data_IF_735285035119
#
_entry.id   IF_735285035119
#
_cell.length_a   1.000
_cell.length_b   1.000
_cell.length_c   1.000
_cell.angle_alpha   90.00
_cell.angle_beta   90.00
_cell.angle_gamma   90.00
#
_symmetry.space_group_name_H-M   'P 1'
#
loop_
_entity.id
_entity.type
_entity.pdbx_description
1 polymer ?
#
# COMPACT_ATOMS: atom_id res chain seq x y z
N UNK A 1 12.77 23.71 -6.38
CA UNK A 1 11.90 23.45 -6.50
C UNK A 1 11.67 21.83 -7.26
N UNK A 2 11.20 20.99 -5.91
CA UNK A 2 10.91 19.94 -6.19
C UNK A 2 10.22 19.09 -7.13
N UNK A 3 11.01 17.81 -7.55
CA UNK A 3 10.54 16.75 -8.57
C UNK A 3 10.20 15.27 -8.14
N UNK A 4 9.40 15.43 -7.31
CA UNK A 4 9.39 13.36 -6.68
C UNK A 4 7.82 13.04 -7.25
N UNK A 5 7.51 13.25 -8.89
CA UNK A 5 6.26 13.21 -9.36
C UNK A 5 6.48 11.48 -9.69
N UNK A 6 7.84 10.83 -9.69
CA UNK A 6 8.45 9.58 -10.38
C UNK A 6 8.26 8.29 -8.71
N UNK A 7 7.87 7.05 -8.86
CA UNK A 7 7.67 6.22 -8.37
C UNK A 7 9.56 5.44 -8.59
N UNK A 8 9.63 5.21 -7.32
CA UNK A 8 10.86 4.52 -6.85
C UNK A 8 10.78 3.28 -6.01
N UNK A 9 11.67 2.09 -5.65
CA UNK A 9 11.61 1.06 -5.26
C UNK A 9 10.49 0.41 -4.94
N UNK A 10 10.47 -0.66 -4.03
CA UNK A 10 9.85 -1.65 -4.55
C UNK A 10 7.74 -1.67 -4.41
N UNK A 11 7.71 -0.54 -3.48
CA UNK A 11 6.40 0.05 -3.27
C UNK A 11 5.72 1.56 -4.38
N UNK A 12 6.96 1.58 -5.47
CA UNK A 12 7.04 2.55 -6.08
C UNK A 12 6.32 3.98 -5.72
N UNK A 13 7.77 4.68 -4.70
CA UNK A 13 7.19 5.59 -3.64
C UNK A 13 7.17 7.25 -4.88
N UNK A 14 6.15 7.94 -4.35
CA UNK A 14 5.65 8.86 -5.30
C UNK A 14 5.47 9.73 -4.77
N UNK A 15 5.26 10.70 -4.92
CA UNK A 15 4.85 12.25 -4.38
C UNK A 15 5.80 12.38 -3.31
N UNK A 16 6.16 14.44 -3.67
CA UNK A 16 7.02 14.76 -2.31
C UNK A 16 6.35 14.52 -1.21
N UNK A 17 5.50 14.46 -0.65
CA UNK A 17 4.53 14.46 0.82
C UNK A 17 5.36 13.29 1.52
N UNK A 18 5.16 11.69 -0.22
CA UNK A 18 5.89 10.79 0.88
C UNK A 18 7.07 10.93 0.96
N UNK A 19 8.02 11.25 0.41
CA UNK A 19 9.49 11.31 0.27
C UNK A 19 10.01 12.15 1.76
N UNK A 20 9.16 13.24 2.15
CA UNK A 20 9.26 13.81 2.39
C UNK A 20 9.20 13.11 4.77
N UNK A 21 7.91 12.57 4.59
CA UNK A 21 7.29 11.72 5.67
C UNK A 21 8.54 10.82 6.11
N UNK A 22 8.62 10.34 5.01
CA UNK A 22 9.87 8.96 5.00
C UNK A 22 11.01 9.51 5.03
N UNK A 23 11.43 9.96 4.67
CA UNK A 23 12.56 10.91 5.28
C UNK A 23 12.89 11.52 6.59
N UNK A 24 12.02 12.24 7.13
CA UNK A 24 11.83 12.08 8.07
C UNK A 24 11.75 11.24 9.36
N UNK A 25 11.30 10.15 9.06
CA UNK A 25 11.31 8.88 9.54
C UNK A 25 12.21 8.30 9.80
N UNK A 26 13.43 8.10 8.94
CA UNK A 26 14.35 7.55 8.44
C UNK A 26 15.73 8.37 8.74
N UNK A 27 15.69 9.37 8.82
CA UNK A 27 16.58 10.89 9.60
C UNK A 27 17.65 10.60 7.99
N UNK A 28 16.82 10.76 6.79
CA UNK A 28 17.22 11.11 5.39
C UNK A 28 16.50 11.92 4.94
N UNK A 29 17.13 12.95 4.24
CA UNK A 29 16.67 13.85 3.16
C UNK A 29 16.33 13.52 1.95
N UNK A 30 15.31 12.49 1.72
CA UNK A 30 15.26 12.37 0.52
C UNK A 30 14.32 12.71 -0.47
N UNK A 31 13.96 14.23 0.17
CA UNK A 31 13.50 15.55 -0.66
C UNK A 31 14.74 15.62 -1.55
N UNK A 32 15.77 15.98 -0.89
CA UNK A 32 16.96 16.32 -1.79
C UNK A 32 17.47 15.43 -2.40
N UNK A 33 17.68 13.90 -2.01
CA UNK A 33 18.25 12.83 -2.42
C UNK A 33 17.31 11.74 -2.75
N UNK A 34 16.76 12.16 -3.68
CA UNK A 34 14.98 11.07 -4.11
C UNK A 34 16.03 9.78 -4.37
N UNK A 35 16.99 9.85 -5.09
CA UNK A 35 17.62 8.86 -6.21
C UNK A 35 18.04 7.80 -4.92
N UNK A 36 18.25 8.27 -3.65
CA UNK A 36 19.02 6.79 -2.91
C UNK A 36 18.12 6.02 -2.70
N UNK A 37 16.71 6.09 -3.13
CA UNK A 37 15.53 5.07 -3.14
C UNK A 37 15.74 4.14 -4.24
N UNK A 38 16.79 4.40 -5.25
CA UNK A 38 16.99 3.94 -6.19
C UNK A 38 18.33 3.10 -6.11
N UNK A 39 19.34 3.53 -5.64
CA UNK A 39 20.75 3.33 -5.68
C UNK A 39 20.87 2.99 -3.70
N UNK A 40 20.55 2.68 -2.81
CA UNK A 40 20.28 1.49 -1.86
C UNK A 40 19.32 0.68 -1.51
N UNK A 41 19.60 -0.55 -1.63
CA UNK A 41 18.52 -1.36 -1.50
C UNK A 41 17.92 -1.38 0.47
N UNK A 42 18.68 -0.79 0.99
CA UNK A 42 18.39 -1.24 2.53
C UNK A 42 17.45 -0.05 2.84
N UNK A 43 17.73 1.43 2.40
CA UNK A 43 16.51 2.64 1.83
C UNK A 43 15.51 2.08 1.05
N UNK A 44 15.48 1.48 -0.05
CA UNK A 44 14.56 0.73 -0.56
C UNK A 44 13.62 0.65 -0.18
N UNK A 45 13.70 -0.64 0.66
CA UNK A 45 13.04 -1.48 1.58
C UNK A 45 12.53 -0.53 2.76
N UNK A 46 13.24 0.10 3.56
CA UNK A 46 12.58 1.17 4.60
C UNK A 46 11.63 1.70 3.86
N UNK A 47 11.56 2.24 2.55
CA UNK A 47 10.56 2.99 2.32
C UNK A 47 9.52 2.47 2.09
N UNK A 48 9.32 1.30 1.40
CA UNK A 48 8.46 0.12 1.06
C UNK A 48 7.70 -0.09 2.40
N UNK A 49 8.54 -0.61 3.58
CA UNK A 49 7.88 -0.72 4.78
C UNK A 49 7.25 -0.06 5.66
N UNK A 50 8.06 1.64 5.83
CA UNK A 50 7.36 2.50 6.03
C UNK A 50 6.17 3.02 5.76
N UNK A 51 6.07 2.69 4.02
CA UNK A 51 4.54 3.03 4.04
C UNK A 51 3.41 1.68 4.67
N UNK A 52 3.83 0.74 4.49
CA UNK A 52 2.96 -0.49 4.39
C UNK A 52 2.44 -0.07 6.38
N UNK A 53 3.72 0.31 7.07
CA UNK A 53 3.36 0.00 8.19
C UNK A 53 2.79 1.38 9.11
N UNK A 54 2.70 2.68 8.05
CA UNK A 54 2.20 4.04 8.45
C UNK A 54 0.50 4.46 8.15
N UNK A 55 -0.26 4.45 8.92
CA UNK A 55 -1.37 4.98 8.87
C UNK A 55 -1.36 6.20 7.98
N UNK A 56 -2.00 6.19 7.18
CA UNK A 56 -2.63 7.77 6.25
C UNK A 56 -3.81 8.43 6.03
N UNK A 57 -4.55 8.90 7.47
CA UNK A 57 -6.00 9.26 7.53
C UNK A 57 -6.42 10.10 6.36
N UNK A 58 -7.68 9.42 6.00
CA UNK A 58 -8.64 8.26 6.66
C UNK A 58 -8.07 7.32 6.28
N UNK A 59 -7.35 6.90 5.81
CA UNK A 59 -6.41 5.64 5.51
C UNK A 59 -6.00 4.38 6.72
N UNK A 60 -5.95 3.49 7.26
CA UNK A 60 -5.59 2.81 8.34
C UNK A 60 -3.88 2.33 7.31
N UNK A 61 -3.15 1.64 8.53
CA UNK A 61 -1.80 1.11 7.54
C UNK A 61 -2.40 -0.43 7.11
N UNK A 62 -1.28 -0.94 6.20
CA UNK A 62 -1.57 -2.20 5.12
C UNK A 62 -1.47 -3.21 6.33
N UNK A 63 -0.49 -3.04 7.46
CA UNK A 63 -0.43 -3.61 8.37
C UNK A 63 -1.35 -4.07 9.22
N UNK A 64 -1.99 -3.52 9.63
CA UNK A 64 -3.06 -3.17 10.64
C UNK A 64 -4.49 -4.20 9.99
N UNK A 65 -4.48 -3.62 8.59
CA UNK A 65 -5.43 -4.49 8.09
C UNK A 65 -5.22 -5.60 7.99
N UNK A 66 -3.92 -6.47 7.63
CA UNK A 66 -3.51 -7.71 7.52
C UNK A 66 -3.44 -8.02 8.86
N UNK A 67 -3.35 -7.59 9.90
CA UNK A 67 -2.92 -8.30 11.06
C UNK A 67 -4.06 -8.43 11.85
N UNK A 68 -5.14 -7.81 11.23
CA UNK A 68 -6.60 -7.82 12.43
C UNK A 68 -6.41 -6.66 13.60
N UNK A 69 -5.37 -5.44 13.15
CA UNK A 69 -4.89 -4.21 13.87
C UNK A 69 -6.25 -3.46 13.45
N UNK A 70 -6.76 -3.35 12.58
CA UNK A 70 -8.05 -2.19 11.80
C UNK A 70 -9.22 -3.06 11.66
N UNK A 71 -10.14 -2.52 12.59
CA UNK A 71 -11.54 -2.76 12.71
C UNK A 71 -12.25 -1.57 11.37
N UNK A 72 -13.16 -2.15 10.95
CA UNK A 72 -13.84 -1.22 9.96
C UNK A 72 -15.00 -0.22 11.03
N UNK A 73 -14.71 1.21 10.29
CA UNK A 73 -16.34 2.09 11.34
C UNK A 73 -17.42 2.35 10.55
N UNK A 74 -18.08 2.40 10.56
CA UNK A 74 -20.11 2.50 10.17
C UNK A 74 -19.59 2.73 8.87
N UNK A 75 -18.80 3.77 8.61
CA UNK A 75 -18.24 4.36 6.86
C UNK A 75 -17.89 3.27 6.20
N UNK A 76 -16.74 2.54 6.48
CA UNK A 76 -15.88 1.69 6.13
C UNK A 76 -17.31 0.29 5.45
N UNK A 77 -17.94 0.24 6.72
CA UNK A 77 -18.59 -1.22 6.28
C UNK A 77 -20.08 -0.45 4.92
N UNK A 78 -20.15 0.69 5.00
CA UNK A 78 -21.10 0.88 4.41
C UNK A 78 -20.46 1.41 2.95
N UNK A 79 -19.35 1.05 2.90
CA UNK A 79 -18.77 1.54 1.70
C UNK A 79 -17.85 0.33 0.87
N UNK A 80 -18.31 -0.94 1.52
CA UNK A 80 -17.75 -2.45 1.48
C UNK A 80 -16.54 -2.66 1.61
N UNK A 81 -15.57 -1.87 2.32
CA UNK A 81 -14.57 -1.89 2.73
C UNK A 81 -14.24 -2.48 4.10
N UNK A 82 -13.77 -4.29 3.88
CA UNK A 82 -13.74 -4.90 4.87
C UNK A 82 -12.21 -5.26 4.97
N UNK A 83 -11.55 -6.22 6.16
CA UNK A 83 -10.51 -6.47 6.26
C UNK A 83 -10.08 -7.62 4.87
N UNK A 84 -8.74 -7.75 4.72
CA UNK A 84 -8.31 -8.14 3.89
C UNK A 84 -7.28 -7.75 2.84
N UNK A 85 -6.43 -8.45 2.29
CA UNK A 85 -5.78 -8.06 0.86
C UNK A 85 -6.38 -7.63 -0.02
N UNK A 86 -7.57 -7.42 -0.38
CA UNK A 86 -8.19 -6.07 -1.54
C UNK A 86 -8.36 -4.65 -0.84
N UNK A 87 -8.34 -4.56 0.94
CA UNK A 87 -8.02 -3.44 1.15
C UNK A 87 -6.89 -2.58 1.61
N UNK A 88 -5.76 -3.62 0.90
CA UNK A 88 -4.16 -3.62 1.18
C UNK A 88 -4.45 -2.33 -0.21
N UNK A 89 -4.79 -3.04 -1.42
CA UNK A 89 -4.77 -2.70 -2.42
C UNK A 89 -5.50 -1.46 -2.62
N UNK A 90 -7.05 -1.43 -1.89
CA UNK A 90 -7.12 0.58 -2.18
C UNK A 90 -6.50 1.29 -1.12
N UNK A 91 -5.47 0.87 0.07
CA UNK A 91 -4.88 1.71 0.46
C UNK A 91 -3.75 2.37 -0.75
N UNK A 92 -3.33 1.20 -1.39
CA UNK A 92 -2.00 1.76 -1.81
C UNK A 92 -2.47 2.51 -3.08
N UNK A 93 -3.55 2.15 -3.94
CA UNK A 93 -3.90 2.77 -5.19
C UNK A 93 -5.53 2.95 -5.80
N UNK A 94 -6.51 2.34 -4.60
CA UNK A 94 -7.55 2.24 -4.34
C UNK A 94 -8.58 3.70 -5.69
N UNK A 95 -8.24 4.52 -5.57
CA UNK A 95 -8.48 5.54 -6.49
C UNK A 95 -8.27 5.47 -8.56
N UNK A 96 -7.80 4.30 -8.34
CA UNK A 96 -7.11 3.88 -9.54
C UNK A 96 -8.07 2.33 -10.09
N UNK A 97 -7.99 1.22 -9.27
CA UNK A 97 -7.94 0.10 -9.21
C UNK A 97 -8.80 -0.59 -8.60
N UNK A 98 -9.89 0.17 -7.53
CA UNK A 98 -11.10 -0.63 -6.39
C UNK A 98 -12.11 0.59 -7.24
N UNK A 99 -13.92 0.27 -6.34
CA UNK A 99 -14.94 0.54 -6.93
C UNK A 99 -14.88 -0.03 -8.54
N UNK A 100 -14.56 -0.70 -8.88
CA UNK A 100 -14.85 -1.08 -10.33
C UNK A 100 -14.26 -2.28 -10.87
N UNK A 101 -14.74 -2.83 -11.96
CA UNK A 101 -14.71 -3.97 -12.65
C UNK A 101 -13.22 -4.67 -12.44
N UNK A 102 -12.65 -5.96 -11.79
CA UNK A 102 -11.51 -6.15 -11.38
C UNK A 102 -10.69 -6.15 -12.76
N UNK A 103 -9.92 -5.26 -12.95
CA UNK A 103 -9.02 -4.82 -14.04
C UNK A 103 -7.41 -6.12 -13.58
N UNK A 104 -6.78 -5.94 -14.71
CA UNK A 104 -5.70 -6.69 -14.78
C UNK A 104 -4.28 -6.31 -13.84
N UNK A 105 -4.29 -4.63 -13.14
CA UNK A 105 -3.37 -4.17 -12.53
C UNK A 105 -4.20 -5.17 -11.16
N UNK A 106 -5.10 -5.06 -10.49
CA UNK A 106 -5.90 -5.66 -9.66
C UNK A 106 -5.48 -7.36 -9.58
N UNK A 107 -5.32 -8.33 -10.58
CA UNK A 107 -5.47 -9.30 -11.00
C UNK A 107 -3.81 -9.80 -10.81
N UNK A 108 -3.09 -9.15 -10.96
CA UNK A 108 -1.59 -9.69 -11.22
C UNK A 108 -1.25 -9.13 -9.51
N UNK A 109 -1.82 -8.34 -8.46
CA UNK A 109 -1.53 -8.07 -7.62
C UNK A 109 -2.15 -9.19 -7.00
N UNK A 110 -3.23 -9.76 -7.02
CA UNK A 110 -3.72 -11.23 -6.30
C UNK A 110 -3.12 -12.16 -7.13
N UNK A 111 -2.42 -12.56 -7.90
CA UNK A 111 -1.46 -13.51 -8.31
C UNK A 111 0.08 -13.56 -7.87
N UNK A 112 0.14 -12.49 -7.49
CA UNK A 112 1.69 -12.71 -6.59
C UNK A 112 1.17 -13.07 -5.14
N UNK A 113 -0.01 -12.60 -4.45
CA UNK A 113 -0.38 -12.61 -3.48
C UNK A 113 -0.46 -14.38 -3.36
N UNK A 114 -1.51 -14.97 -4.32
CA UNK A 114 -1.96 -16.05 -4.66
C UNK A 114 -0.35 -16.86 -4.24
N UNK A 115 0.56 -16.38 -5.45
CA UNK A 115 1.52 -17.28 -5.78
C UNK A 115 2.62 -17.50 -4.37
N UNK A 116 2.68 -16.48 -3.27
CA UNK A 116 3.46 -16.23 -2.07
C UNK A 116 2.70 -16.93 -0.75
N UNK A 117 0.98 -17.17 -0.67
CA UNK A 117 0.84 -17.62 0.77
C UNK A 117 0.62 -19.35 0.02
N UNK A 118 0.45 -19.84 -0.80
CA UNK A 118 0.90 -20.89 -2.01
C UNK A 118 2.07 -21.28 -0.99
N UNK A 119 3.54 -20.75 -1.54
CA UNK A 119 4.50 -21.08 -1.67
C UNK A 119 4.89 -21.21 0.12
N UNK A 120 4.22 -20.21 0.97
CA UNK A 120 4.24 -20.16 2.88
C UNK A 120 2.98 -21.49 3.24
N UNK A 121 2.75 -21.98 2.52
CA UNK A 121 1.73 -22.68 2.66
C UNK A 121 0.51 -22.29 3.68
N UNK A 122 -0.50 -21.32 3.57
CA UNK A 122 -1.34 -20.48 3.77
C UNK A 122 -2.32 -20.33 2.98
N UNK A 123 -3.56 -20.08 4.16
CA UNK A 123 -4.73 -19.22 2.88
C UNK A 123 -4.64 -17.89 2.71
N UNK A 124 -5.09 -17.50 1.44
CA UNK A 124 -5.38 -16.13 1.10
C UNK A 124 -6.48 -15.12 2.36
N UNK A 125 -6.88 -15.85 2.64
CA UNK A 125 -8.21 -15.38 3.72
C UNK A 125 -9.35 -14.92 2.70
N UNK A 126 -9.92 -13.79 3.73
CA UNK A 126 -10.96 -13.10 2.74
C UNK A 126 -10.86 -11.86 2.22
N UNK A 127 -12.03 -11.64 1.64
CA UNK A 127 -11.85 -9.85 1.16
C UNK A 127 -10.82 -9.31 0.11
N UNK A 128 -10.15 -11.05 -1.27
CA UNK A 128 -8.77 -10.72 -1.17
C UNK A 128 -8.93 -9.97 -2.63
N UNK A 129 -10.11 -9.02 -3.09
CA UNK A 129 -10.12 -8.61 -4.11
C UNK A 129 -11.05 -6.96 -3.59
N UNK A 130 -10.73 -5.92 -4.35
CA UNK A 130 -10.87 -4.46 -4.07
C UNK A 130 -12.40 -3.80 -4.86
N UNK A 131 -12.58 -4.79 -5.56
CA UNK A 131 -13.50 -4.26 -7.26
C UNK A 131 -15.69 -3.64 -6.39
N UNK A 132 -15.76 -4.14 -5.50
CA UNK A 132 -16.63 -3.77 -4.57
C UNK A 132 -16.26 -2.56 -3.08
N UNK A 133 -15.32 -2.86 -3.26
CA UNK A 133 -14.54 -1.55 -2.18
C UNK A 133 -14.31 0.11 -2.51
N UNK A 134 -15.31 0.48 -2.21
CA UNK A 134 -15.67 2.17 -2.46
C UNK A 134 -13.69 2.60 -1.89
N UNK A 135 -13.51 3.61 -2.97
CA UNK A 135 -11.68 3.67 -3.10
C UNK A 135 -11.88 5.28 -1.46
N UNK A 136 -10.63 5.21 -0.92
CA UNK A 136 -10.52 6.53 -0.22
C UNK A 136 -10.01 7.37 -0.92
#
# INVERSE_FOLDING_TARGET
>A
MGKTDHGRGPIELSWNYNYGQVGEALGVDLLANPDLVKLDGAIAFQTALWFWMTPQTPKPSCHAVMTGGWMPSPDDVSKGRAPGFGMTINIINGGLECSIPTNDKVRDRVGFYERFTQMLGVSMGENVYCDRMAHY
#
